data_IF_324543178632
#
_entry.id   IF_324543178632
#
_cell.length_a   1.000
_cell.length_b   1.000
_cell.length_c   1.000
_cell.angle_alpha   90.00
_cell.angle_beta   90.00
_cell.angle_gamma   90.00
#
_symmetry.space_group_name_H-M   'P 1'
#
loop_
_entity.id
_entity.type
_entity.pdbx_description
1 polymer ?
#
# COMPACT_ATOMS: atom_id res chain seq x y z
N UNK A 1 -20.63 -15.20 10.24
CA UNK A 1 -19.48 -16.36 10.39
C UNK A 1 -18.47 -16.02 11.45
N UNK A 2 -18.05 -15.03 12.08
CA UNK A 2 -17.64 -14.88 13.92
C UNK A 2 -18.38 -15.51 14.82
N UNK A 3 -19.73 -15.15 14.68
CA UNK A 3 -21.08 -15.70 15.28
C UNK A 3 -21.21 -17.61 15.26
N UNK A 4 -20.76 -18.10 13.77
CA UNK A 4 -20.44 -19.79 13.42
C UNK A 4 -19.18 -19.83 13.87
N UNK A 5 -18.39 -19.17 14.50
CA UNK A 5 -17.26 -20.00 14.95
C UNK A 5 -16.12 -20.48 13.70
N UNK A 6 -16.36 -19.96 12.85
CA UNK A 6 -16.17 -20.17 11.08
C UNK A 6 -14.88 -19.83 11.13
N UNK A 7 -14.70 -18.43 11.40
CA UNK A 7 -13.25 -17.55 11.47
C UNK A 7 -13.34 -16.57 12.77
N UNK A 8 -11.93 -16.15 13.11
CA UNK A 8 -12.02 -15.76 14.50
C UNK A 8 -12.03 -14.11 14.28
N UNK A 9 -11.50 -13.73 13.13
CA UNK A 9 -10.96 -12.24 12.22
C UNK A 9 -11.84 -12.42 10.97
N UNK A 10 -12.38 -11.05 10.61
CA UNK A 10 -12.78 -10.69 9.45
C UNK A 10 -12.33 -9.10 9.06
N UNK A 11 -11.46 -9.10 7.53
CA UNK A 11 -11.16 -7.66 7.44
C UNK A 11 -11.78 -7.45 5.65
N UNK A 12 -11.24 -6.70 5.36
CA UNK A 12 -11.87 -5.49 3.91
C UNK A 12 -9.89 -5.32 3.19
N UNK A 13 -10.10 -6.01 1.69
CA UNK A 13 -9.25 -5.23 0.94
C UNK A 13 -9.95 -4.81 -0.04
N UNK A 14 -9.15 -3.45 -0.42
CA UNK A 14 -9.29 -2.71 -1.96
C UNK A 14 -8.48 -1.91 -3.11
N UNK A 15 -8.73 -1.77 -3.76
CA UNK A 15 -7.56 -0.88 -4.90
C UNK A 15 -8.90 0.04 -5.51
N UNK A 16 -7.24 0.96 -5.77
CA UNK A 16 -8.13 2.20 -6.86
C UNK A 16 -7.77 3.47 -5.56
N UNK A 17 -7.75 4.47 -6.16
CA UNK A 17 -7.81 6.29 -5.67
C UNK A 17 -8.92 6.35 -4.45
N UNK A 18 -10.20 5.41 -4.49
CA UNK A 18 -11.23 5.95 -3.99
C UNK A 18 -11.39 4.64 -2.43
N UNK A 19 -10.50 3.82 -2.70
CA UNK A 19 -10.84 2.90 -1.50
C UNK A 19 -10.27 3.42 -0.36
N UNK A 20 -9.68 4.47 0.19
CA UNK A 20 -9.76 4.76 1.78
C UNK A 20 -11.15 5.13 2.30
N UNK A 21 -11.89 6.07 1.35
CA UNK A 21 -13.43 6.71 1.31
C UNK A 21 -14.01 5.51 1.41
N UNK A 22 -14.06 4.25 1.02
CA UNK A 22 -14.76 2.75 0.77
C UNK A 22 -14.74 2.20 1.63
N UNK A 23 -13.53 2.26 2.70
CA UNK A 23 -12.94 1.84 3.63
C UNK A 23 -13.60 2.41 4.81
N UNK A 24 -13.43 3.64 5.10
CA UNK A 24 -13.63 4.46 6.01
C UNK A 24 -15.34 4.06 6.37
N UNK A 25 -16.07 4.03 5.32
CA UNK A 25 -18.20 4.08 4.98
C UNK A 25 -17.99 2.48 4.82
N UNK A 26 -17.23 1.49 5.14
CA UNK A 26 -16.97 -0.02 5.59
C UNK A 26 -16.82 0.09 7.02
N UNK A 27 -16.00 0.64 7.96
CA UNK A 27 -15.79 0.94 8.99
C UNK A 27 -17.34 1.45 10.11
N UNK A 28 -17.71 2.00 9.56
CA UNK A 28 -18.98 3.11 10.44
C UNK A 28 -19.78 2.20 9.74
N UNK A 29 -19.94 0.99 9.27
CA UNK A 29 -21.01 -0.26 9.11
C UNK A 29 -20.89 -1.57 9.84
N UNK A 30 -19.59 -1.61 10.05
CA UNK A 30 -19.05 -3.18 10.49
C UNK A 30 -17.62 -2.85 11.26
N UNK A 31 -17.71 -3.29 11.97
CA UNK A 31 -16.23 -3.60 13.30
C UNK A 31 -15.81 -4.70 12.47
N UNK A 32 -14.76 -4.78 11.25
CA UNK A 32 -13.79 -5.45 10.89
C UNK A 32 -12.34 -5.18 11.51
N UNK A 33 -11.79 -6.35 11.85
CA UNK A 33 -10.47 -6.68 12.27
C UNK A 33 -9.13 -6.36 11.47
N UNK A 34 -9.40 -6.29 10.21
CA UNK A 34 -8.41 -6.04 9.23
C UNK A 34 -8.90 -4.73 8.33
N UNK A 35 -7.61 -4.01 7.16
CA UNK A 35 -7.95 -2.91 6.27
C UNK A 35 -7.03 -3.64 5.27
N UNK A 36 -6.82 -3.94 4.56
CA UNK A 36 -5.93 -3.87 3.56
C UNK A 36 -5.94 -2.76 1.81
N UNK A 37 -5.35 -2.19 1.74
CA UNK A 37 -5.58 -1.25 0.72
C UNK A 37 -3.36 -0.82 0.27
N UNK A 38 -3.47 -0.40 -1.00
CA UNK A 38 -2.72 0.45 -1.27
C UNK A 38 -2.00 1.33 -0.27
N UNK A 39 -0.44 1.20 -0.55
CA UNK A 39 -0.01 2.49 0.33
C UNK A 39 1.34 2.61 -0.21
N UNK A 40 1.76 3.38 -0.67
CA UNK A 40 3.29 3.76 -1.54
C UNK A 40 2.80 4.88 -2.17
N UNK A 41 4.40 5.87 -1.93
CA UNK A 41 4.85 6.82 -2.24
C UNK A 41 4.46 7.39 -3.71
N UNK A 42 3.92 6.98 -4.91
CA UNK A 42 3.81 7.17 -5.65
C UNK A 42 1.73 7.57 -6.09
N UNK A 43 1.10 6.61 -5.19
CA UNK A 43 -0.29 6.82 -4.76
C UNK A 43 -0.30 8.32 -4.01
N UNK A 44 0.71 8.53 -3.16
CA UNK A 44 0.78 9.60 -2.16
C UNK A 44 0.95 10.93 -2.87
N UNK A 45 1.95 11.11 -3.89
CA UNK A 45 1.54 11.87 -4.84
C UNK A 45 0.29 12.63 -5.19
N UNK A 46 -0.92 11.82 -5.32
CA UNK A 46 -1.85 13.01 -5.34
C UNK A 46 -2.21 13.07 -3.79
N UNK A 47 -2.22 14.29 -3.52
CA UNK A 47 -2.94 15.04 -2.40
C UNK A 47 -4.30 14.44 -1.45
N UNK A 48 -5.69 14.21 -2.55
CA UNK A 48 -6.52 13.90 -1.73
C UNK A 48 -6.20 12.64 -1.72
N UNK A 49 -5.52 11.11 -2.77
CA UNK A 49 -5.67 9.96 -1.82
C UNK A 49 -4.39 10.09 -0.54
N UNK A 50 -3.76 10.84 -0.28
CA UNK A 50 -2.61 10.86 0.40
C UNK A 50 -3.29 11.16 2.05
N UNK A 51 -4.49 12.07 1.18
CA UNK A 51 -5.42 12.94 2.92
C UNK A 51 -6.28 11.83 3.00
N UNK A 52 -6.66 11.01 2.33
CA UNK A 52 -8.17 9.90 2.64
C UNK A 52 -7.44 8.39 3.20
N UNK A 53 -6.12 8.49 3.05
CA UNK A 53 -5.38 7.17 3.56
C UNK A 53 -4.55 7.71 4.79
N UNK A 54 -4.39 8.70 4.74
CA UNK A 54 -3.69 9.03 6.48
C UNK A 54 -5.05 9.22 7.09
N UNK A 55 -6.34 9.92 6.58
CA UNK A 55 -7.47 9.49 7.69
C UNK A 55 -7.77 8.20 8.09
N UNK A 56 -8.25 7.46 7.24
CA UNK A 56 -8.44 5.51 7.60
C UNK A 56 -7.15 5.03 8.30
N UNK A 57 -5.78 5.63 7.86
CA UNK A 57 -4.99 4.96 9.32
C UNK A 57 -5.02 5.77 10.25
N UNK A 58 -5.74 7.04 10.53
CA UNK A 58 -5.72 7.35 11.90
C UNK A 58 -7.26 7.06 12.52
N UNK A 59 -7.97 6.41 11.76
CA UNK A 59 -9.57 5.72 12.16
C UNK A 59 -8.95 4.20 12.73
N UNK A 60 -8.35 3.71 11.61
CA UNK A 60 -7.76 2.23 12.09
C UNK A 60 -6.66 1.97 13.58
N UNK A 61 -5.88 2.96 13.71
CA UNK A 61 -5.10 3.36 14.56
C UNK A 61 -6.04 3.46 16.02
N UNK A 62 -7.19 3.92 15.51
CA UNK A 62 -8.03 4.81 17.37
C UNK A 62 -8.86 3.30 17.63
N UNK A 63 -9.18 2.66 16.54
CA UNK A 63 -10.43 1.50 16.55
C UNK A 63 -9.65 0.28 16.81
N UNK A 64 -8.38 -0.13 16.70
CA UNK A 64 -8.03 -0.86 16.69
C UNK A 64 -7.47 -2.29 15.83
N UNK A 65 -7.96 -1.49 14.61
CA UNK A 65 -7.87 -1.99 13.53
C UNK A 65 -6.54 -2.50 12.67
N UNK A 66 -6.25 -3.48 12.37
CA UNK A 66 -4.82 -3.81 11.65
C UNK A 66 -4.87 -3.17 9.95
N UNK A 67 -3.54 -2.65 9.85
CA UNK A 67 -3.64 -1.63 8.51
C UNK A 67 -2.83 -2.74 7.65
N UNK A 68 -2.55 -3.25 6.67
CA UNK A 68 -2.11 -4.25 5.22
C UNK A 68 -1.79 -3.42 4.44
N UNK A 69 -0.81 -2.79 4.24
CA UNK A 69 -0.06 -1.77 3.19
C UNK A 69 0.14 -2.73 2.11
N UNK A 70 -0.99 -2.66 0.99
CA UNK A 70 0.07 -3.48 0.16
C UNK A 70 0.63 -2.21 -1.51
N UNK A 71 1.09 -3.19 -2.51
CA UNK A 71 1.50 -2.45 -3.46
C UNK A 71 3.02 -1.35 -3.45
N UNK A 72 3.41 -2.38 -2.54
CA UNK A 72 5.10 -1.41 -1.93
C UNK A 72 5.70 -0.90 -3.09
N UNK A 73 5.88 -1.75 -3.88
CA UNK A 73 6.76 -1.58 -5.27
C UNK A 73 6.14 -1.15 -6.80
N UNK A 74 5.23 -0.93 -6.31
CA UNK A 74 3.99 -0.08 -7.47
C UNK A 74 5.09 1.42 -7.83
N UNK A 75 5.35 1.76 -8.90
CA UNK A 75 5.61 2.42 -9.80
C UNK A 75 4.49 3.18 -10.86
N UNK A 76 3.24 2.35 -10.86
CA UNK A 76 2.37 3.43 -11.73
C UNK A 76 1.45 1.49 -12.63
N UNK A 77 0.60 1.83 -13.60
CA UNK A 77 -0.19 0.72 -14.27
C UNK A 77 0.89 0.28 -15.59
N UNK A 78 0.30 -0.99 -16.13
CA UNK A 78 1.32 -1.37 -17.44
C UNK A 78 0.99 -0.32 -18.19
N UNK A 79 0.08 0.45 -18.36
CA UNK A 79 -0.50 1.91 -19.52
C UNK A 79 0.77 1.82 -20.18
N UNK A 80 0.65 1.71 -21.21
CA UNK A 80 1.65 1.68 -23.08
C UNK A 80 2.65 1.11 -22.54
N UNK A 81 2.79 -0.01 -21.49
CA UNK A 81 4.22 -1.04 -21.22
C UNK A 81 3.83 -2.22 -21.73
N UNK A 82 4.52 -2.88 -21.65
CA UNK A 82 4.50 -4.54 -22.25
C UNK A 82 4.52 -5.28 -20.95
N UNK A 83 4.44 -6.08 -20.26
CA UNK A 83 4.21 -6.73 -19.14
C UNK A 83 5.41 -7.76 -19.48
N UNK A 84 6.53 -7.30 -18.60
CA UNK A 84 7.62 -8.46 -18.64
C UNK A 84 8.00 -9.42 -17.52
N UNK A 85 6.48 -8.96 -16.28
CA UNK A 85 7.09 -9.60 -14.96
C UNK A 85 6.10 -9.96 -14.39
N UNK A 86 5.66 -10.98 -13.63
CA UNK A 86 4.24 -11.16 -12.92
C UNK A 86 3.51 -10.49 -12.30
N UNK A 87 3.87 -9.23 -12.30
CA UNK A 87 2.90 -8.30 -11.38
C UNK A 87 1.86 -7.70 -12.02
N UNK A 88 0.92 -7.05 -11.12
CA UNK A 88 -0.40 -6.48 -12.05
C UNK A 88 -0.15 -5.35 -12.40
N UNK A 89 1.36 -4.48 -12.23
CA UNK A 89 1.58 -2.97 -12.19
C UNK A 89 2.70 -3.28 -12.45
N UNK A 90 3.76 -1.54 -12.98
CA UNK A 90 4.90 -1.65 -12.97
C UNK A 90 5.80 -1.29 -11.85
N UNK A 91 6.41 -2.20 -11.37
CA UNK A 91 7.36 -2.20 -10.28
C UNK A 91 8.49 -1.91 -10.15
N UNK A 92 8.98 -1.22 -9.12
CA UNK A 92 10.45 -1.34 -8.89
C UNK A 92 11.36 -2.38 -8.71
N UNK A 93 12.14 -2.55 -9.74
CA UNK A 93 13.01 -3.56 -9.89
C UNK A 93 14.15 -3.38 -9.61
N UNK A 94 15.12 -2.24 -9.11
CA UNK A 94 16.37 -1.87 -8.70
C UNK A 94 16.60 -1.73 -7.46
N UNK A 95 18.14 -2.40 -6.88
CA UNK A 95 17.94 -2.40 -5.46
C UNK A 95 17.71 -1.04 -4.69
N UNK A 96 18.63 0.24 -5.12
CA UNK A 96 17.92 1.37 -4.58
C UNK A 96 17.05 1.39 -4.74
N UNK A 97 16.01 1.17 -5.60
CA UNK A 97 14.23 1.91 -5.84
C UNK A 97 13.46 1.07 -4.70
N UNK A 98 13.88 -0.28 -4.89
CA UNK A 98 13.02 -0.95 -3.57
C UNK A 98 13.19 -0.81 -2.37
N UNK A 99 14.20 -0.36 -1.91
CA UNK A 99 15.28 -0.52 -0.82
C UNK A 99 14.47 1.04 -0.65
N UNK A 100 14.08 2.37 -1.05
CA UNK A 100 13.30 3.43 -0.85
C UNK A 100 12.32 3.15 -0.72
N UNK A 101 11.34 2.39 -1.78
CA UNK A 101 9.81 2.03 -1.77
C UNK A 101 9.39 1.48 -0.44
N UNK A 102 10.68 0.44 0.11
CA UNK A 102 10.01 -0.63 1.01
C UNK A 102 10.38 0.51 2.59
N UNK A 103 10.93 1.09 2.65
CA UNK A 103 11.97 2.20 3.87
C UNK A 103 10.80 3.19 3.90
N UNK A 104 10.10 3.86 3.13
CA UNK A 104 8.66 4.76 2.85
C UNK A 104 7.94 3.70 3.40
N UNK A 105 7.26 2.67 3.03
CA UNK A 105 5.89 2.72 3.42
C UNK A 105 6.07 1.63 4.67
N UNK A 106 7.22 0.99 4.97
CA UNK A 106 7.05 0.42 6.62
C UNK A 106 7.66 1.68 7.68
N UNK A 107 8.01 2.75 6.99
CA UNK A 107 8.00 4.41 7.90
C UNK A 107 6.37 4.63 8.44
N UNK A 108 5.39 4.74 7.18
CA UNK A 108 4.21 4.77 7.92
C UNK A 108 3.43 3.85 9.05
N UNK A 109 2.50 4.47 9.80
CA UNK A 109 1.72 4.23 10.56
C UNK A 109 0.90 2.49 10.51
N UNK A 110 1.56 1.43 10.17
CA UNK A 110 1.01 0.42 9.37
C UNK A 110 1.38 -0.50 10.00
N UNK A 111 0.45 -1.68 10.14
CA UNK A 111 1.29 -3.01 10.96
C UNK A 111 1.82 -4.04 10.23
N UNK A 112 1.29 -4.15 8.37
CA UNK A 112 2.21 -5.26 7.90
C UNK A 112 2.26 -5.00 6.33
N UNK A 113 3.34 -5.22 5.96
CA UNK A 113 3.80 -5.01 4.37
C UNK A 113 3.83 -5.83 3.43
N UNK A 114 2.50 -6.78 2.91
CA UNK A 114 2.97 -7.85 2.03
C UNK A 114 3.73 -7.58 0.56
N UNK A 115 4.77 -8.45 0.62
CA UNK A 115 5.31 -7.83 -1.09
C UNK A 115 4.67 -8.32 -2.13
N UNK A 116 5.20 -8.02 -2.88
CA UNK A 116 4.70 -8.36 -4.37
C UNK A 116 5.12 -9.89 -4.56
N UNK A 117 3.99 -10.41 -6.06
CA UNK A 117 4.17 -11.68 -5.79
C UNK A 117 5.53 -12.42 -6.78
N UNK A 118 6.49 -11.45 -7.19
CA UNK A 118 7.04 -11.42 -8.37
C UNK A 118 8.33 -11.99 -7.09
N UNK A 119 8.15 -13.29 -7.30
CA UNK A 119 9.42 -13.85 -6.60
C UNK A 119 10.74 -13.46 -7.05
N UNK A 120 11.07 -13.14 -7.98
CA UNK A 120 12.52 -12.28 -8.42
C UNK A 120 12.83 -11.01 -8.02
N UNK A 121 12.03 -10.82 -7.25
CA UNK A 121 12.03 -9.59 -6.81
C UNK A 121 12.34 -9.74 -5.51
N UNK A 122 12.09 -10.85 -4.77
CA UNK A 122 11.54 -10.88 -3.26
C UNK A 122 13.18 -11.01 -2.70
N UNK A 123 14.69 -11.59 -3.02
CA UNK A 123 15.55 -11.15 -2.24
C UNK A 123 15.83 -9.87 -2.30
N UNK A 124 15.81 -9.06 -3.11
CA UNK A 124 15.86 -7.65 -2.89
C UNK A 124 15.26 -6.53 -1.72
N UNK A 125 13.79 -7.56 -1.77
CA UNK A 125 13.38 -6.88 -0.35
C UNK A 125 13.17 -7.15 0.73
N UNK A 126 13.41 -8.47 0.79
CA UNK A 126 14.21 -9.23 1.89
C UNK A 126 15.53 -8.21 2.35
N UNK A 127 16.23 -8.38 1.50
CA UNK A 127 17.92 -7.67 1.60
C UNK A 127 17.80 -6.30 2.57
N UNK A 128 16.46 -5.24 1.40
CA UNK A 128 15.92 -4.04 2.08
C UNK A 128 15.45 -3.76 3.76
N UNK A 129 14.79 -5.37 3.80
CA UNK A 129 13.81 -5.43 4.76
C UNK A 129 15.04 -5.32 6.21
N UNK A 130 16.09 -6.05 5.80
CA UNK A 130 16.93 -6.65 6.88
C UNK A 130 18.11 -5.30 7.28
N UNK A 131 17.68 -4.52 6.86
CA UNK A 131 18.79 -2.86 6.45
C UNK A 131 17.65 -1.72 7.26
N UNK A 132 16.69 -2.13 7.32
CA UNK A 132 15.88 -1.19 7.49
C UNK A 132 15.92 -0.06 8.53
N UNK A 133 15.76 1.12 8.22
CA UNK A 133 15.81 2.32 9.05
C UNK A 133 14.70 3.32 8.67
N UNK A 134 14.00 3.46 9.87
CA UNK A 134 12.85 4.59 10.23
C UNK A 134 13.36 6.16 9.35
N UNK A 135 12.14 6.31 8.66
CA UNK A 135 12.88 7.76 7.63
C UNK A 135 12.27 8.88 8.46
N UNK A 136 12.95 9.52 8.40
CA UNK A 136 11.93 10.85 9.02
C UNK A 136 11.29 12.23 8.10
N UNK A 137 10.46 12.49 8.40
CA UNK A 137 9.01 13.23 7.70
C UNK A 137 9.78 13.52 6.39
N UNK A 138 10.74 14.61 6.64
CA UNK A 138 11.21 14.65 6.00
C UNK A 138 12.01 14.07 4.15
N UNK A 139 12.70 12.96 4.51
CA UNK A 139 12.84 12.18 3.95
C UNK A 139 11.61 11.77 3.22
N UNK A 140 10.73 11.28 3.94
CA UNK A 140 9.59 10.75 3.28
C UNK A 140 8.82 11.63 2.41
N UNK A 141 8.88 12.85 2.95
CA UNK A 141 8.28 13.99 1.93
C UNK A 141 8.56 14.07 0.67
N UNK A 142 10.38 13.67 0.44
CA UNK A 142 11.09 14.25 -0.63
C UNK A 142 11.12 12.89 -1.33
N UNK A 143 10.90 11.92 -1.05
CA UNK A 143 10.55 10.57 -1.85
C UNK A 143 9.16 10.70 -2.40
N UNK A 144 8.02 11.03 -1.65
CA UNK A 144 6.87 11.64 -2.90
C UNK A 144 6.82 12.31 -3.71
N UNK A 145 7.57 14.01 -3.11
CA UNK A 145 7.81 14.49 -4.37
C UNK A 145 8.32 14.51 -5.55
N UNK A 146 9.53 13.39 -5.31
CA UNK A 146 10.33 12.78 -6.45
C UNK A 146 9.58 12.00 -7.12
N UNK A 147 8.74 10.99 -6.73
CA UNK A 147 7.70 10.29 -7.60
C UNK A 147 7.25 11.19 -8.87
N UNK A 148 6.82 10.39 -10.12
CA UNK A 148 6.24 10.70 -11.14
C UNK A 148 4.53 10.47 -10.72
N UNK A 149 3.83 11.15 -11.52
CA UNK A 149 2.67 10.46 -11.03
C UNK A 149 2.24 9.08 -11.87
N UNK A 150 1.48 8.36 -10.36
CA UNK A 150 0.86 7.25 -11.14
C UNK A 150 0.29 7.15 -12.86
N UNK A 151 1.05 6.46 -13.51
CA UNK A 151 0.32 6.04 -14.62
C UNK A 151 -1.04 5.13 -14.17
N UNK A 152 -2.22 5.53 -15.01
CA UNK A 152 -3.70 4.93 -14.58
C UNK A 152 -3.00 3.31 -14.90
N UNK A 153 -4.01 2.60 -14.45
CA UNK A 153 -4.01 1.22 -14.23
C UNK A 153 -5.61 0.82 -14.31
N UNK A 154 -6.21 -0.13 -15.19
CA UNK A 154 -7.23 -0.57 -15.03
C UNK A 154 -7.99 -0.93 -13.78
N UNK A 155 -7.49 -1.61 -13.20
CA UNK A 155 -7.77 -2.03 -11.85
C UNK A 155 -7.07 -1.16 -10.88
N UNK A 156 -6.80 -0.47 -11.08
CA UNK A 156 -6.46 1.12 -10.25
C UNK A 156 -7.63 2.21 -10.14
N UNK A 157 -8.39 1.87 -12.12
CA UNK A 157 -9.53 2.98 -12.05
C UNK A 157 -11.24 2.31 -12.49
N UNK A 158 -10.69 1.19 -11.68
CA UNK A 158 -12.17 0.37 -11.56
C UNK A 158 -12.48 0.63 -10.37
N UNK A 159 -13.17 1.59 -9.81
CA UNK A 159 -14.47 1.76 -9.22
C UNK A 159 -14.91 3.09 -8.87
#
# INVERSE_FOLDING_TARGET
MKDQGLTKWIGITGHGPTVPRTHMEALDRYDFDTVMFPVNAAMYKNSKYRSDAEELIAICNRKDVGVQAIKMLARGGWEGIIPDIGTWYDAHREQPEIEQALWWQLSQPIHTAPSCGEATLLPMVLDAAERFETLSENRQDEIVDGQNPPRPHPALAIL
#
